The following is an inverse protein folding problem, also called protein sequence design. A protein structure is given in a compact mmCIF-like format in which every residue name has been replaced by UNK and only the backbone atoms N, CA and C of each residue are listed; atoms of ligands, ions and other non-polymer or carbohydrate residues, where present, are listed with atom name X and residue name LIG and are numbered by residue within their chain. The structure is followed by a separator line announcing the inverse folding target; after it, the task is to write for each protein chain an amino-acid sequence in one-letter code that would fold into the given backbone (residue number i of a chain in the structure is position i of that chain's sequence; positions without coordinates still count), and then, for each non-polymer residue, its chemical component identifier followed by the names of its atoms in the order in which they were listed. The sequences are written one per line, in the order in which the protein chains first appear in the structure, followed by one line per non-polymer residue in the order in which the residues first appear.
data_IF_507648779200
#
_entry.id   IF_507648779200
#
_cell.length_a   1.000
_cell.length_b   1.000
_cell.length_c   1.000
_cell.angle_alpha   90.00
_cell.angle_beta   90.00
_cell.angle_gamma   90.00
#
_symmetry.space_group_name_H-M   'P 1'
#
loop_
_entity.id
_entity.type
_entity.pdbx_description
1 polymer ?
#
# COMPACT_ATOMS: atom_id res chain seq x y z
N UNK A 1 62.15 56.19 -31.21
CA UNK A 1 61.02 56.37 -32.19
C UNK A 1 60.30 55.25 -33.37
N UNK A 2 59.69 54.32 -33.16
CA UNK A 2 58.42 53.67 -32.51
C UNK A 2 57.64 55.39 -32.88
N UNK A 3 56.38 54.75 -33.82
CA UNK A 3 55.37 53.62 -33.61
C UNK A 3 54.22 53.69 -34.79
N UNK A 4 53.61 52.43 -34.78
CA UNK A 4 52.08 52.43 -35.42
C UNK A 4 52.05 52.80 -37.34
N UNK A 5 51.11 51.97 -37.67
CA UNK A 5 50.79 50.47 -37.46
C UNK A 5 49.96 49.95 -38.30
N UNK A 6 50.06 48.51 -38.32
CA UNK A 6 49.24 47.68 -39.43
C UNK A 6 48.01 47.42 -38.36
N UNK A 7 47.07 48.52 -38.48
CA UNK A 7 45.82 48.22 -37.52
C UNK A 7 44.61 48.46 -38.63
N UNK A 8 44.74 48.29 -40.05
CA UNK A 8 43.54 48.50 -41.20
C UNK A 8 43.30 46.89 -41.71
N UNK A 9 43.56 46.07 -41.34
CA UNK A 9 43.04 44.23 -41.55
C UNK A 9 42.28 43.67 -41.03
N UNK A 10 41.73 43.97 -39.24
CA UNK A 10 41.51 42.80 -38.57
C UNK A 10 39.81 43.31 -38.34
N UNK A 11 38.92 44.58 -39.70
CA UNK A 11 37.96 44.30 -39.40
C UNK A 11 36.79 43.25 -39.50
N UNK A 12 36.40 42.59 -38.17
CA UNK A 12 35.64 41.92 -38.03
C UNK A 12 34.90 41.15 -39.20
N UNK A 13 35.76 40.36 -39.47
CA UNK A 13 35.04 38.91 -40.11
C UNK A 13 34.15 37.99 -38.67
N UNK A 14 32.98 38.96 -38.53
CA UNK A 14 31.99 38.21 -37.50
C UNK A 14 31.33 36.81 -38.12
N UNK A 15 32.21 35.48 -37.67
CA UNK A 15 32.04 34.10 -38.26
C UNK A 15 30.00 34.43 -38.23
N UNK A 16 29.25 34.02 -39.56
CA UNK A 16 28.60 33.99 -39.86
C UNK A 16 27.66 32.71 -39.13
N UNK A 17 26.85 32.68 -37.50
CA UNK A 17 26.69 31.95 -36.65
C UNK A 17 25.77 30.98 -37.80
N UNK A 18 26.86 29.57 -37.65
CA UNK A 18 26.09 28.52 -38.93
C UNK A 18 24.63 28.02 -38.31
N UNK A 19 23.57 27.64 -39.52
CA UNK A 19 22.06 27.77 -38.55
C UNK A 19 21.99 26.28 -38.09
N UNK A 20 22.18 26.18 -37.65
CA UNK A 20 21.47 24.83 -36.39
C UNK A 20 20.42 24.19 -36.27
N UNK A 21 19.99 23.43 -37.38
CA UNK A 21 18.42 22.78 -37.03
C UNK A 21 18.13 22.55 -35.11
N UNK A 22 16.98 22.95 -35.17
CA UNK A 22 16.13 22.94 -34.40
C UNK A 22 16.10 21.50 -33.46
N UNK A 23 15.88 20.43 -34.15
CA UNK A 23 16.32 19.19 -33.67
C UNK A 23 17.39 18.56 -32.88
N UNK A 24 18.99 19.47 -33.72
CA UNK A 24 20.25 19.00 -33.22
C UNK A 24 20.29 20.10 -31.92
N UNK A 25 19.20 20.69 -32.12
CA UNK A 25 19.53 22.24 -30.58
C UNK A 25 19.13 20.90 -29.34
N UNK A 26 18.01 20.46 -29.01
CA UNK A 26 17.33 19.68 -28.44
C UNK A 26 18.19 18.50 -27.93
N UNK A 27 18.70 18.28 -26.84
CA UNK A 27 19.65 17.23 -25.89
C UNK A 27 20.94 17.23 -25.92
N UNK A 28 21.58 18.57 -26.72
CA UNK A 28 22.77 18.30 -26.94
C UNK A 28 23.58 18.96 -25.17
N UNK A 29 22.89 19.16 -24.40
CA UNK A 29 23.46 19.60 -23.19
C UNK A 29 22.69 18.88 -21.77
N UNK A 30 21.53 18.39 -22.47
CA UNK A 30 20.77 17.45 -21.42
C UNK A 30 22.02 16.06 -20.74
N UNK A 31 22.21 16.23 -19.99
CA UNK A 31 23.26 14.92 -18.78
C UNK A 31 22.00 14.51 -18.18
N UNK A 32 21.50 13.06 -17.85
CA UNK A 32 21.43 12.46 -17.08
C UNK A 32 22.06 12.28 -15.93
N UNK A 33 22.22 12.62 -14.54
CA UNK A 33 22.72 12.47 -13.21
C UNK A 33 22.27 11.25 -12.59
N UNK A 34 22.48 10.64 -11.75
CA UNK A 34 22.24 9.76 -10.80
C UNK A 34 22.45 10.59 -9.33
N UNK A 35 21.06 11.21 -8.93
CA UNK A 35 21.37 11.39 -7.67
C UNK A 35 21.70 11.01 -6.57
N UNK A 36 22.90 11.14 -6.07
CA UNK A 36 23.38 9.95 -4.91
C UNK A 36 22.28 9.83 -3.64
N UNK A 37 21.58 11.05 -3.46
CA UNK A 37 20.81 11.39 -2.44
C UNK A 37 20.19 10.38 -2.20
N UNK A 38 19.02 10.48 -3.54
CA UNK A 38 17.97 9.53 -3.85
C UNK A 38 18.35 8.23 -4.23
N UNK A 39 19.65 7.96 -4.65
CA UNK A 39 19.92 6.64 -4.69
C UNK A 39 20.24 6.03 -3.11
N UNK A 40 20.67 6.86 -1.78
CA UNK A 40 21.09 6.40 -0.27
C UNK A 40 19.38 6.15 0.13
N UNK A 41 18.35 6.94 -0.42
CA UNK A 41 17.24 7.31 0.52
C UNK A 41 16.17 6.07 -0.40
N UNK A 42 16.75 5.97 -1.74
CA UNK A 42 15.97 4.65 -2.08
C UNK A 42 16.62 3.39 -1.39
N UNK A 43 18.06 3.27 -1.45
CA UNK A 43 18.04 2.24 -0.98
C UNK A 43 18.55 1.92 0.88
N UNK A 44 18.47 2.66 1.49
CA UNK A 44 18.00 2.92 2.87
C UNK A 44 17.05 2.92 3.40
N UNK A 45 16.24 3.59 2.42
CA UNK A 45 15.01 4.09 3.29
C UNK A 45 13.67 2.81 3.01
N UNK A 46 14.08 1.78 2.88
CA UNK A 46 13.21 0.35 2.54
C UNK A 46 12.21 0.34 3.82
N UNK A 47 13.24 0.47 5.16
CA UNK A 47 12.23 0.48 6.34
C UNK A 47 11.37 1.73 6.48
N UNK A 48 11.63 3.08 5.74
CA UNK A 48 11.11 4.34 6.38
C UNK A 48 9.74 4.05 5.62
N UNK A 49 10.00 3.41 4.20
CA UNK A 49 8.70 3.48 3.36
C UNK A 49 7.73 2.05 3.49
N UNK A 50 7.99 0.81 4.57
CA UNK A 50 7.43 -0.35 5.22
C UNK A 50 6.72 0.45 6.17
N UNK A 51 7.51 1.13 7.02
CA UNK A 51 6.76 1.74 8.42
C UNK A 51 5.41 2.82 7.64
N UNK A 52 5.91 3.83 6.69
CA UNK A 52 5.01 4.87 6.22
C UNK A 52 3.68 3.69 5.71
N UNK A 53 3.89 2.68 5.16
CA UNK A 53 2.46 1.66 4.26
C UNK A 53 2.13 1.42 5.90
N UNK A 54 2.22 0.63 6.33
CA UNK A 54 1.74 -0.19 7.23
C UNK A 54 0.64 1.25 8.16
N UNK A 55 1.41 2.51 8.72
CA UNK A 55 0.58 3.88 9.63
C UNK A 55 -0.54 3.97 8.19
N UNK A 56 -0.36 4.30 7.24
CA UNK A 56 -1.38 4.40 6.36
C UNK A 56 -2.31 3.50 6.03
N UNK A 57 -2.25 1.84 5.86
CA UNK A 57 -3.23 0.91 6.01
C UNK A 57 -4.22 0.92 7.33
N UNK A 58 -3.28 1.20 8.76
CA UNK A 58 -4.06 1.60 9.79
C UNK A 58 -4.75 2.95 9.79
N UNK A 59 -4.45 4.01 9.27
CA UNK A 59 -5.10 4.87 9.47
C UNK A 59 -6.28 4.76 8.51
N UNK A 60 -6.23 4.28 7.12
CA UNK A 60 -7.42 3.70 6.26
C UNK A 60 -8.42 2.67 6.60
N UNK A 61 -7.97 1.78 7.80
CA UNK A 61 -9.38 1.11 8.37
C UNK A 61 -9.67 1.60 9.52
N UNK A 62 -8.82 2.65 10.20
CA UNK A 62 -9.86 3.52 11.24
C UNK A 62 -10.62 4.59 10.89
N UNK A 63 -10.57 5.09 10.07
CA UNK A 63 -11.50 5.94 9.03
C UNK A 63 -12.68 4.95 8.59
N UNK A 64 -12.61 4.17 7.49
CA UNK A 64 -13.44 3.35 8.09
C UNK A 64 -14.41 2.96 8.83
N UNK A 65 -13.97 2.47 9.82
CA UNK A 65 -14.74 2.35 11.29
C UNK A 65 -15.43 3.40 11.99
N UNK A 66 -14.67 4.64 11.70
CA UNK A 66 -15.56 5.79 12.52
C UNK A 66 -16.01 6.21 11.74
N UNK A 67 -16.69 6.18 9.93
CA UNK A 67 -17.81 6.25 9.04
C UNK A 67 -18.69 5.79 9.49
N UNK A 68 -18.24 4.21 9.82
CA UNK A 68 -19.42 3.25 10.23
C UNK A 68 -20.43 3.90 11.33
N UNK A 69 -19.39 3.80 12.00
CA UNK A 69 -20.51 4.83 12.89
C UNK A 69 -20.51 5.93 13.27
N UNK A 70 -20.55 6.63 12.29
CA UNK A 70 -20.97 8.10 12.35
C UNK A 70 -22.14 7.18 11.47
N UNK A 71 -22.26 6.59 10.44
CA UNK A 71 -23.60 6.20 9.15
C UNK A 71 -24.40 5.87 10.57
N UNK A 72 -23.85 4.25 11.02
CA UNK A 72 -25.06 4.17 12.72
C UNK A 72 -25.29 4.91 13.27
N UNK A 73 -25.01 5.69 13.97
CA UNK A 73 -25.40 7.08 14.68
C UNK A 73 -26.69 7.80 13.59
N UNK A 74 -26.24 8.15 12.88
CA UNK A 74 -27.27 8.67 11.68
C UNK A 74 -28.54 8.11 11.46
N UNK A 75 -28.49 6.77 10.96
CA UNK A 75 -29.77 5.92 10.77
C UNK A 75 -30.23 5.74 12.68
N UNK A 76 -29.98 5.19 13.14
CA UNK A 76 -30.68 5.62 14.70
C UNK A 76 -31.26 6.46 15.03
N UNK A 77 -30.81 7.51 14.77
CA UNK A 77 -31.66 8.99 14.70
C UNK A 77 -32.65 9.10 13.28
N UNK A 78 -32.41 9.38 12.39
CA UNK A 78 -33.77 9.03 11.40
C UNK A 78 -34.69 8.05 11.90
N UNK A 79 -33.88 6.69 12.02
CA UNK A 79 -35.15 5.41 12.68
C UNK A 79 -35.97 6.06 13.68
N UNK A 80 -35.23 6.88 15.12
CA UNK A 80 -36.23 6.93 15.99
C UNK A 80 -37.22 8.35 15.82
N UNK A 81 -36.91 9.62 15.06
CA UNK A 81 -37.41 10.25 14.41
C UNK A 81 -38.79 10.18 13.25
N UNK A 82 -38.67 8.53 12.34
CA UNK A 82 -39.49 8.35 11.03
C UNK A 82 -40.29 7.45 12.63
N UNK A 83 -40.07 6.74 13.64
CA UNK A 83 -40.95 5.90 14.68
C UNK A 83 -41.85 6.83 15.40
N UNK A 84 -40.89 8.12 15.84
CA UNK A 84 -41.87 9.08 16.63
C UNK A 84 -42.44 10.15 16.17
N UNK A 85 -42.62 10.19 14.55
CA UNK A 85 -43.16 11.48 13.96
C UNK A 85 -42.59 12.46 14.25
N UNK A 86 -41.50 12.84 14.44
CA UNK A 86 -41.10 14.28 14.89
C UNK A 86 -41.36 14.74 16.78
N UNK A 87 -42.20 14.31 17.37
CA UNK A 87 -42.65 14.31 18.44
C UNK A 87 -41.66 14.56 19.48
N UNK A 88 -41.11 15.09 19.85
CA UNK A 88 -39.91 15.15 20.95
C UNK A 88 -40.43 14.35 22.44
N UNK A 89 -40.39 13.61 22.90
CA UNK A 89 -40.48 12.98 24.15
C UNK A 89 -40.09 14.01 25.79
N UNK A 90 -41.04 14.56 26.04
CA UNK A 90 -40.54 15.63 26.93
C UNK A 90 -40.65 14.57 27.49
N UNK A 91 -39.39 13.75 28.70
CA UNK A 91 -39.84 13.06 29.72
C UNK A 91 -38.10 12.76 30.09
N UNK A 92 -38.05 13.12 30.65
CA UNK A 92 -37.01 12.65 32.05
C UNK A 92 -37.90 11.80 32.70
N UNK A 93 -36.92 10.23 32.47
CA UNK A 93 -36.94 9.22 33.60
C UNK A 93 -35.98 8.27 33.01
N UNK A 94 -35.21 7.72 33.99
CA UNK A 94 -34.07 7.37 33.74
C UNK A 94 -35.24 4.98 33.50
N UNK A 95 -34.56 4.90 32.67
CA UNK A 95 -34.51 3.15 32.24
C UNK A 95 -32.91 2.35 32.41
N UNK A 96 -32.47 2.43 33.20
CA UNK A 96 -31.72 1.63 33.86
C UNK A 96 -32.77 0.17 33.51
N UNK A 97 -31.65 -0.64 31.92
CA UNK A 97 -31.33 -1.84 32.55
C UNK A 97 -31.43 -2.51 31.32
N UNK A 98 -30.26 -3.49 30.97
CA UNK A 98 -30.10 -4.65 29.67
C UNK A 98 -30.56 -4.76 28.60
N UNK A 99 -29.65 -5.46 28.16
CA UNK A 99 -29.47 -6.46 26.91
C UNK A 99 -29.10 -6.01 25.83
N UNK A 100 -27.94 -6.90 25.52
CA UNK A 100 -26.90 -7.28 24.22
C UNK A 100 -26.63 -6.17 23.36
N UNK A 101 -25.48 -5.47 23.79
CA UNK A 101 -24.48 -5.70 23.10
C UNK A 101 -24.25 -6.60 21.28
N UNK A 102 -25.45 -6.85 20.84
CA UNK A 102 -25.32 -7.97 19.91
C UNK A 102 -24.12 -7.48 18.68
N UNK A 103 -23.00 -7.45 18.79
CA UNK A 103 -22.17 -7.72 17.72
C UNK A 103 -22.64 -8.69 17.14
N UNK A 104 -23.69 -8.70 16.26
CA UNK A 104 -23.94 -9.33 15.38
C UNK A 104 -22.75 -8.73 13.89
N UNK A 105 -21.38 -9.65 14.13
CA UNK A 105 -20.36 -9.84 13.40
C UNK A 105 -21.18 -10.79 12.49
N UNK A 106 -21.91 -9.98 11.96
CA UNK A 106 -22.03 -10.54 10.59
C UNK A 106 -21.08 -10.26 9.34
N UNK A 107 -20.21 -10.38 9.64
CA UNK A 107 -19.41 -11.89 8.68
C UNK A 107 -20.41 -12.54 8.22
N UNK A 108 -21.20 -11.98 7.66
CA UNK A 108 -21.70 -13.34 6.61
C UNK A 108 -20.88 -13.75 5.40
N UNK A 109 -20.29 -14.58 5.74
CA UNK A 109 -19.59 -16.18 5.07
C UNK A 109 -20.13 -15.80 3.89
N UNK A 110 -19.11 -14.81 2.97
CA UNK A 110 -18.56 -15.37 1.77
C UNK A 110 -17.47 -16.22 2.40
N UNK A 111 -17.77 -17.05 3.13
CA UNK A 111 -16.87 -18.49 2.94
C UNK A 111 -17.76 -19.42 2.07
N UNK A 112 -17.74 -19.24 1.08
CA UNK A 112 -17.88 -19.68 -0.07
C UNK A 112 -17.41 -20.69 0.51
N UNK A 113 -17.58 -22.05 0.74
CA UNK A 113 -16.29 -22.98 1.61
C UNK A 113 -16.18 -24.17 0.57
N UNK A 114 -14.66 -23.40 -0.12
CA UNK A 114 -13.79 -23.83 -1.62
C UNK A 114 -13.50 -25.17 -1.05
N UNK A 115 -14.02 -25.92 -0.06
CA UNK A 115 -13.55 -27.49 -0.14
C UNK A 115 -14.30 -28.24 -1.46
N UNK A 116 -13.77 -28.45 -2.41
CA UNK A 116 -13.91 -28.46 -3.66
C UNK A 116 -12.58 -29.50 -4.43
N UNK A 117 -12.77 -30.51 -5.04
CA UNK A 117 -12.15 -31.41 -5.78
C UNK A 117 -12.08 -31.28 -7.35
N UNK A 118 -11.44 -30.82 -8.43
CA UNK A 118 -11.48 -30.31 -9.04
C UNK A 118 -10.09 -30.80 -9.95
N UNK A 119 -10.79 -31.88 -11.30
CA UNK A 119 -10.02 -32.48 -11.61
C UNK A 119 -9.83 -31.98 -13.18
N UNK A 120 -8.71 -31.82 -13.68
CA UNK A 120 -8.56 -31.00 -15.06
C UNK A 120 -7.55 -32.01 -15.93
N UNK A 121 -8.43 -32.31 -17.43
CA UNK A 121 -8.25 -33.30 -18.24
C UNK A 121 -7.80 -32.43 -19.57
N UNK A 122 -5.85 -32.62 -19.67
CA UNK A 122 -5.70 -32.27 -20.76
C UNK A 122 -5.39 -33.30 -22.19
N UNK A 123 -5.38 -34.67 -21.70
CA UNK A 123 -5.72 -36.16 -22.75
C UNK A 123 -4.47 -36.43 -22.59
N UNK A 124 -3.26 -35.99 -22.20
CA UNK A 124 -1.88 -36.23 -21.70
C UNK A 124 -1.51 -36.77 -20.53
N UNK A 125 -2.58 -35.68 -19.29
CA UNK A 125 -2.26 -35.46 -18.13
C UNK A 125 -3.63 -34.92 -17.21
N UNK A 126 -3.74 -35.77 -16.59
CA UNK A 126 -4.98 -35.48 -15.52
C UNK A 126 -4.40 -34.96 -14.46
N UNK A 127 -4.62 -34.19 -13.87
CA UNK A 127 -4.35 -33.12 -12.65
C UNK A 127 -5.66 -33.15 -11.60
N UNK A 128 -5.43 -33.28 -10.87
CA UNK A 128 -6.86 -33.46 -9.69
C UNK A 128 -6.35 -31.83 -8.57
N UNK A 129 -6.71 -31.45 -8.36
CA UNK A 129 -6.67 -30.14 -7.46
C UNK A 129 -7.85 -29.85 -5.74
N UNK A 130 -7.35 -30.39 -5.19
CA UNK A 130 -8.19 -30.58 -3.48
C UNK A 130 -7.83 -29.57 -2.67
N UNK A 131 -8.94 -28.48 -2.64
CA UNK A 131 -8.58 -27.59 -1.84
C UNK A 131 -9.84 -27.81 -0.48
N UNK A 132 -8.97 -27.92 0.90
CA UNK A 132 -9.78 -28.28 2.35
C UNK A 132 -9.72 -26.73 3.12
N UNK A 133 -10.55 -26.33 3.70
CA UNK A 133 -10.45 -25.04 4.37
C UNK A 133 -9.63 -24.95 5.55
N UNK A 134 -8.24 -24.48 5.53
CA UNK A 134 -7.56 -24.01 6.90
C UNK A 134 -7.94 -23.16 7.79
N UNK A 135 -8.78 -23.91 8.56
CA UNK A 135 -9.50 -23.27 10.22
C UNK A 135 -8.29 -22.36 10.79
N UNK A 136 -7.78 -21.53 11.09
CA UNK A 136 -7.40 -20.26 11.70
C UNK A 136 -6.71 -20.72 13.16
N UNK A 137 -6.95 -22.17 13.35
CA UNK A 137 -6.95 -22.48 14.83
C UNK A 137 -5.94 -23.75 15.06
N UNK A 138 -5.53 -24.42 13.87
CA UNK A 138 -4.65 -25.43 13.28
C UNK A 138 -3.37 -25.20 13.32
N UNK A 139 -2.75 -24.86 14.16
CA UNK A 139 -1.37 -24.37 13.80
C UNK A 139 -0.03 -25.55 14.72
N UNK A 140 -0.67 -26.68 14.95
CA UNK A 140 0.21 -28.39 15.05
C UNK A 140 0.23 -29.39 14.25
N UNK A 141 1.26 -28.79 13.60
CA UNK A 141 2.18 -29.92 13.25
C UNK A 141 2.42 -31.01 13.78
N UNK A 142 2.32 -31.96 13.22
CA UNK A 142 3.61 -33.29 14.15
C UNK A 142 4.54 -33.01 13.49
N UNK A 143 5.60 -32.61 14.37
CA UNK A 143 7.06 -32.95 13.58
C UNK A 143 7.38 -33.90 13.66
N UNK A 144 7.64 -34.36 12.51
CA UNK A 144 7.97 -35.90 12.06
C UNK A 144 9.61 -35.68 12.14
N UNK A 145 10.15 -36.64 13.30
CA UNK A 145 11.39 -36.59 13.67
C UNK A 145 12.32 -36.98 12.88
N UNK A 146 12.91 -36.22 12.34
CA UNK A 146 14.66 -36.45 11.36
C UNK A 146 15.65 -36.41 12.18
N UNK A 147 16.24 -37.50 12.95
CA UNK A 147 17.18 -37.17 13.65
C UNK A 147 19.15 -36.78 12.72
N UNK A 148 18.97 -35.86 13.19
CA UNK A 148 20.09 -35.04 12.95
C UNK A 148 21.29 -34.53 13.96
N UNK A 149 22.39 -35.23 13.45
CA UNK A 149 23.18 -34.94 14.69
C UNK A 149 23.36 -33.89 15.21
N UNK A 150 23.67 -33.74 16.58
CA UNK A 150 23.94 -32.22 16.74
C UNK A 150 25.29 -31.65 16.28
N UNK A 151 25.02 -30.33 16.00
CA UNK A 151 26.58 -29.72 16.86
C UNK A 151 26.07 -28.16 17.50
N UNK A 152 26.56 -28.63 18.37
CA UNK A 152 26.39 -27.80 19.83
C UNK A 152 27.08 -26.16 19.74
N UNK A 153 26.89 -25.29 19.87
CA UNK A 153 27.43 -24.09 19.76
C UNK A 153 27.25 -23.22 20.78
N UNK A 154 27.92 -23.26 21.33
CA UNK A 154 27.92 -22.89 23.60
C UNK A 154 28.33 -21.11 22.85
N UNK A 155 27.32 -20.06 23.24
CA UNK A 155 27.28 -18.99 23.42
C UNK A 155 27.77 -18.52 24.61
N UNK A 156 29.02 -18.20 24.60
CA UNK A 156 29.48 -17.75 26.74
C UNK A 156 29.36 -16.09 26.69
N UNK A 157 28.57 -15.52 27.68
CA UNK A 157 28.47 -14.76 27.72
C UNK A 157 29.37 -13.50 27.99
#
# INVERSE_FOLDING_TARGET
MEVEADEEAALLSRPRARHIKKRALKNKALSVSFDEKDLKDFVGGFHKRKKKRRKEAELLVQEAQRRKRIEARKKRKLERESVYGGAVPATDSGSDECGEDDEQDEGSELVTSISGTATYDNGDMKVTVTTSEISREEDKFPSEKMQAAGTQINWRS
#
